data_IF_131393549381
#
_entry.id   IF_131393549381
#
_cell.length_a   1.000
_cell.length_b   1.000
_cell.length_c   1.000
_cell.angle_alpha   90.00
_cell.angle_beta   90.00
_cell.angle_gamma   90.00
#
_symmetry.space_group_name_H-M   'P 1'
#
loop_
_entity.id
_entity.type
_entity.pdbx_description
1 polymer ?
#
# COMPACT_ATOMS: atom_id res chain seq x y z
N UNK A 1 0.54 0.15 14.71
CA UNK A 1 -0.60 0.63 14.89
C UNK A 1 -1.32 -0.07 16.49
N UNK A 2 -2.03 0.88 17.02
CA UNK A 2 -3.13 0.13 18.39
C UNK A 2 -3.94 -0.14 17.95
N UNK A 3 -4.69 -1.45 18.22
CA UNK A 3 -5.74 -2.22 18.17
C UNK A 3 -6.33 -2.35 19.49
N UNK A 4 -6.97 -1.97 20.03
CA UNK A 4 -7.76 -2.17 21.53
C UNK A 4 -6.39 -2.22 22.64
N UNK A 5 -5.76 -1.69 22.84
CA UNK A 5 -5.16 -1.21 23.58
C UNK A 5 -3.44 -2.15 23.23
N UNK A 6 -3.59 -2.70 22.43
CA UNK A 6 -2.34 -3.82 21.72
C UNK A 6 -1.45 -3.08 20.27
N UNK A 7 -0.39 -3.38 20.26
CA UNK A 7 0.34 -2.42 19.30
C UNK A 7 0.30 -3.81 17.99
N UNK A 8 0.46 -3.54 16.91
CA UNK A 8 0.32 -4.68 15.97
C UNK A 8 1.07 -4.40 14.81
N UNK A 9 2.20 -5.12 14.21
CA UNK A 9 2.68 -4.91 12.75
C UNK A 9 1.59 -5.34 11.79
N UNK A 10 1.59 -5.50 10.62
CA UNK A 10 0.57 -6.07 9.49
C UNK A 10 1.13 -7.62 9.11
N UNK A 11 2.27 -7.73 9.49
CA UNK A 11 2.81 -8.91 9.59
C UNK A 11 3.86 -9.14 10.39
N UNK A 12 3.78 -10.71 10.48
CA UNK A 12 5.10 -10.60 11.37
C UNK A 12 5.39 -12.40 12.22
N UNK A 13 6.46 -12.23 12.22
CA UNK A 13 7.17 -14.09 12.54
C UNK A 13 6.79 -14.59 14.36
N UNK A 14 5.80 -15.15 14.09
CA UNK A 14 4.91 -15.66 15.41
C UNK A 14 6.02 -15.76 16.89
N UNK A 15 6.05 -15.61 17.95
CA UNK A 15 7.31 -15.87 18.73
C UNK A 15 7.45 -17.00 19.22
N UNK A 16 6.68 -17.87 19.47
CA UNK A 16 6.16 -18.85 20.03
C UNK A 16 6.74 -19.77 18.60
N UNK A 17 6.48 -19.45 17.17
CA UNK A 17 7.50 -20.88 16.32
C UNK A 17 7.99 -19.43 14.87
N UNK A 18 8.99 -19.80 15.01
CA UNK A 18 9.89 -18.88 13.85
C UNK A 18 9.23 -19.51 12.76
N UNK A 19 8.53 -20.75 12.24
CA UNK A 19 8.31 -21.13 11.29
C UNK A 19 6.75 -21.14 10.57
N UNK A 20 6.25 -19.84 11.77
CA UNK A 20 4.84 -19.64 11.64
C UNK A 20 4.79 -17.95 10.96
N UNK A 21 4.43 -17.26 10.06
CA UNK A 21 4.17 -15.88 9.93
C UNK A 21 2.59 -15.74 10.03
N UNK A 22 2.21 -14.77 11.12
CA UNK A 22 1.37 -14.39 11.64
C UNK A 22 1.00 -12.66 10.46
N UNK A 23 -0.38 -12.67 10.18
CA UNK A 23 -1.01 -11.75 9.11
C UNK A 23 -2.12 -11.44 9.85
N UNK A 24 -2.69 -10.08 9.31
CA UNK A 24 -4.04 -9.55 9.48
C UNK A 24 -4.74 -9.58 8.18
N UNK A 25 -5.75 -10.60 8.44
CA UNK A 25 -6.54 -11.02 7.19
C UNK A 25 -7.71 -10.04 6.79
N UNK A 26 -7.04 -8.97 6.00
CA UNK A 26 -7.66 -7.45 5.69
C UNK A 26 -9.18 -7.55 4.79
N UNK A 27 -9.30 -8.91 4.84
CA UNK A 27 -10.84 -9.41 4.07
C UNK A 27 -12.33 -8.88 4.97
N UNK A 28 -11.73 -9.10 6.06
CA UNK A 28 -12.96 -9.16 7.61
C UNK A 28 -13.52 -7.87 8.13
N UNK A 29 -12.23 -6.84 7.46
CA UNK A 29 -12.17 -5.28 8.16
C UNK A 29 -13.11 -4.78 7.62
N UNK A 30 -13.88 -3.75 7.97
CA UNK A 30 -14.00 -3.08 9.30
C UNK A 30 -14.49 -3.90 10.53
N UNK A 31 -15.37 -5.03 10.17
CA UNK A 31 -15.99 -5.62 10.75
C UNK A 31 -15.88 -6.84 11.86
N UNK A 32 -14.14 -7.06 11.21
CA UNK A 32 -13.91 -8.32 12.08
C UNK A 32 -12.44 -8.37 12.17
N UNK A 33 -11.65 -7.91 13.27
CA UNK A 33 -10.10 -8.06 13.25
C UNK A 33 -9.32 -9.26 13.09
N UNK A 34 -9.20 -10.35 12.65
CA UNK A 34 -8.95 -11.29 12.15
C UNK A 34 -7.16 -11.73 12.12
N UNK A 35 -6.30 -12.24 13.12
CA UNK A 35 -5.09 -12.61 13.25
C UNK A 35 -5.27 -13.96 12.42
N UNK A 36 -4.65 -14.59 10.96
CA UNK A 36 -4.40 -15.98 10.65
C UNK A 36 -2.91 -16.24 10.70
N UNK A 37 -2.43 -17.29 10.45
CA UNK A 37 -1.30 -17.98 10.47
C UNK A 37 -0.92 -18.42 9.33
N UNK A 38 0.07 -18.14 8.62
CA UNK A 38 0.87 -18.90 7.39
C UNK A 38 2.00 -19.87 7.67
N UNK A 39 1.62 -20.80 7.35
CA UNK A 39 2.48 -22.39 7.59
C UNK A 39 3.36 -22.64 6.13
N UNK A 40 3.10 -22.23 5.16
CA UNK A 40 3.49 -22.32 3.81
C UNK A 40 4.39 -21.44 2.85
N UNK A 41 4.61 -21.83 2.11
CA UNK A 41 4.66 -20.63 0.71
C UNK A 41 3.12 -20.86 0.21
N UNK A 42 2.63 -21.86 0.05
CA UNK A 42 1.10 -21.88 -0.26
C UNK A 42 0.17 -20.91 0.06
N UNK A 43 0.10 -20.82 1.63
CA UNK A 43 -0.48 -20.22 2.40
C UNK A 43 0.07 -18.97 1.43
N UNK A 44 1.16 -18.40 1.51
CA UNK A 44 1.15 -17.01 1.48
C UNK A 44 0.67 -16.46 -0.62
N UNK A 45 0.98 -17.62 -0.97
CA UNK A 45 -0.03 -17.06 -2.51
C UNK A 45 -1.12 -17.00 -2.10
N UNK A 46 -1.86 -17.98 -1.60
CA UNK A 46 -3.35 -17.79 -1.53
C UNK A 46 -3.19 -16.32 -0.87
N UNK A 47 -2.97 -15.94 0.23
CA UNK A 47 -3.21 -15.04 1.09
C UNK A 47 -2.79 -13.57 -0.04
N UNK A 48 -1.75 -13.49 -0.72
CA UNK A 48 -1.55 -12.55 -1.83
C UNK A 48 -2.64 -12.10 -2.78
N UNK A 49 -3.30 -13.94 -3.12
CA UNK A 49 -4.38 -14.05 -4.29
C UNK A 49 -5.58 -13.48 -3.95
N UNK A 50 -6.26 -13.65 -3.06
CA UNK A 50 -7.65 -13.44 -2.34
C UNK A 50 -7.26 -12.18 -1.07
N UNK A 51 -6.48 -11.69 -1.70
CA UNK A 51 -6.54 -9.98 -0.84
C UNK A 51 -6.63 -10.18 0.50
N UNK A 52 -6.16 -11.15 1.40
CA UNK A 52 -5.98 -11.01 2.89
C UNK A 52 -4.92 -10.14 3.28
N UNK A 53 -3.98 -10.27 2.45
CA UNK A 53 -2.69 -8.89 2.44
C UNK A 53 -3.00 -8.58 1.14
N UNK A 54 -2.90 -6.29 1.20
CA UNK A 54 -3.01 -6.12 0.14
C UNK A 54 -1.68 -4.53 0.24
N UNK A 55 -1.73 -3.55 -0.74
CA UNK A 55 -0.64 -3.02 -0.49
C UNK A 55 0.56 -2.93 -1.03
N UNK A 56 1.18 -1.98 -1.67
CA UNK A 56 2.52 -2.34 -2.32
C UNK A 56 3.92 -2.68 -1.37
N UNK A 57 3.98 -2.36 -0.23
CA UNK A 57 5.05 -2.53 1.26
C UNK A 57 4.48 -3.76 1.73
N UNK A 58 3.46 -4.44 2.14
CA UNK A 58 3.23 -5.24 2.55
C UNK A 58 3.61 -6.27 1.96
N UNK A 59 2.65 -6.21 0.23
CA UNK A 59 2.88 -7.81 -0.79
C UNK A 59 4.29 -7.62 -0.94
N UNK A 60 5.24 -6.84 -0.57
CA UNK A 60 6.44 -7.36 -0.47
C UNK A 60 7.29 -8.03 0.50
N UNK A 61 6.90 -7.71 1.24
CA UNK A 61 7.08 -8.06 2.71
C UNK A 61 6.62 -9.57 3.14
N UNK A 62 5.06 -9.52 2.66
CA UNK A 62 4.63 -11.07 2.33
C UNK A 62 5.56 -11.94 1.69
N UNK A 63 5.65 -11.49 0.39
CA UNK A 63 6.84 -12.20 -0.55
C UNK A 63 7.82 -12.55 0.36
N UNK A 64 8.48 -12.00 0.90
CA UNK A 64 9.90 -12.34 1.53
C UNK A 64 9.77 -12.76 2.44
N UNK A 65 8.92 -12.94 3.26
CA UNK A 65 8.45 -14.28 4.14
C UNK A 65 7.54 -15.38 3.80
N UNK A 66 7.62 -15.14 2.24
CA UNK A 66 7.17 -16.35 1.67
C UNK A 66 7.98 -17.16 1.25
N UNK A 67 9.16 -16.62 0.52
CA UNK A 67 10.41 -17.32 0.16
C UNK A 67 11.38 -17.62 1.18
N UNK A 68 11.20 -17.32 2.81
CA UNK A 68 11.41 -18.02 4.00
C UNK A 68 10.91 -19.26 4.56
N UNK A 69 9.26 -19.27 4.15
CA UNK A 69 9.19 -20.61 4.47
C UNK A 69 9.51 -21.42 3.07
N UNK A 70 9.29 -21.08 2.35
CA UNK A 70 10.03 -21.65 0.80
C UNK A 70 11.18 -22.46 1.39
N UNK A 71 12.40 -21.76 1.90
CA UNK A 71 13.22 -21.87 2.12
C UNK A 71 13.31 -23.37 3.36
N UNK A 72 12.45 -23.42 4.11
CA UNK A 72 12.24 -24.31 5.08
C UNK A 72 11.65 -25.59 4.62
N UNK A 73 10.45 -25.24 3.70
CA UNK A 73 10.34 -26.51 2.68
C UNK A 73 11.14 -27.12 1.76
N UNK A 74 12.32 -26.39 1.50
CA UNK A 74 13.11 -26.53 0.31
C UNK A 74 14.25 -27.62 0.97
N UNK A 75 14.75 -27.68 2.49
CA UNK A 75 15.45 -28.33 3.34
C UNK A 75 15.12 -29.76 3.56
N UNK A 76 13.82 -29.90 3.54
CA UNK A 76 13.09 -30.94 3.87
C UNK A 76 13.39 -31.86 2.65
N UNK A 77 13.52 -31.35 1.12
CA UNK A 77 13.92 -32.06 -0.16
C UNK A 77 15.12 -32.39 -0.30
N UNK A 78 15.26 -33.25 -1.58
CA UNK A 78 16.34 -33.72 -1.93
C UNK A 78 16.94 -32.80 -3.07
N UNK A 79 15.72 -31.63 -3.33
CA UNK A 79 16.42 -30.31 -4.43
C UNK A 79 15.88 -29.21 -3.77
N UNK A 80 16.51 -28.57 -3.07
CA UNK A 80 16.56 -27.37 -2.70
C UNK A 80 16.25 -26.53 -3.84
N UNK A 81 17.06 -26.11 -4.36
CA UNK A 81 16.90 -24.73 -5.52
C UNK A 81 15.92 -25.28 -6.26
N UNK A 82 15.36 -26.18 -6.82
CA UNK A 82 14.51 -26.57 -7.79
C UNK A 82 12.98 -26.40 -7.23
N UNK A 83 13.24 -26.26 -5.48
CA UNK A 83 11.85 -25.99 -5.02
C UNK A 83 11.87 -24.78 -4.56
N UNK A 84 12.60 -23.97 -4.73
CA UNK A 84 13.04 -22.08 -4.10
C UNK A 84 12.57 -21.89 -5.33
N UNK A 85 13.21 -22.19 -6.51
CA UNK A 85 12.86 -21.39 -7.59
C UNK A 85 11.04 -21.77 -8.32
N UNK A 86 10.75 -22.71 -7.82
CA UNK A 86 9.39 -23.04 -8.22
C UNK A 86 8.46 -22.29 -7.31
N UNK A 87 8.99 -22.14 -6.13
CA UNK A 87 7.96 -21.26 -5.36
C UNK A 87 8.19 -19.50 -5.30
N UNK A 88 9.18 -19.11 -5.53
CA UNK A 88 9.59 -17.77 -6.31
C UNK A 88 8.69 -17.47 -7.82
N UNK A 89 8.24 -18.03 -8.54
CA UNK A 89 7.51 -17.90 -9.80
C UNK A 89 6.53 -18.30 -9.25
N UNK A 90 5.88 -19.68 -8.30
CA UNK A 90 4.54 -19.19 -7.77
C UNK A 90 4.09 -17.75 -6.71
N UNK A 91 5.04 -17.54 -6.28
CA UNK A 91 4.30 -16.11 -5.69
C UNK A 91 4.94 -14.65 -6.53
N UNK A 92 5.60 -14.72 -7.55
CA UNK A 92 5.73 -13.93 -8.81
C UNK A 92 4.08 -13.59 -9.00
N UNK A 93 3.70 -14.69 -10.01
CA UNK A 93 2.21 -14.84 -10.61
C UNK A 93 1.27 -14.80 -9.37
N UNK A 94 1.36 -14.88 -8.66
CA UNK A 94 0.60 -14.26 -7.55
C UNK A 94 -0.26 -13.23 -7.76
N UNK A 95 0.52 -12.16 -8.25
CA UNK A 95 0.18 -10.76 -8.55
C UNK A 95 1.11 -9.93 -9.86
N UNK A 96 1.36 -10.46 -10.65
CA UNK A 96 2.26 -9.91 -12.15
C UNK A 96 2.43 -8.55 -11.89
N UNK A 97 1.47 -7.85 -11.32
CA UNK A 97 1.64 -6.07 -11.94
C UNK A 97 2.54 -5.63 -10.81
N UNK A 98 2.33 -6.44 -9.86
CA UNK A 98 3.37 -5.84 -8.10
C UNK A 98 4.25 -5.19 -7.95
N UNK A 99 4.70 -4.81 -8.35
CA UNK A 99 6.75 -4.32 -8.13
C UNK A 99 7.45 -4.49 -6.67
N UNK A 100 6.95 -4.46 -5.93
CA UNK A 100 7.55 -4.61 -4.80
C UNK A 100 7.61 -6.19 -4.72
N UNK A 101 6.53 -6.90 -5.08
CA UNK A 101 6.66 -8.28 -5.19
C UNK A 101 7.85 -9.09 -5.95
N UNK A 102 7.75 -8.68 -6.74
CA UNK A 102 9.03 -8.75 -7.80
C UNK A 102 10.21 -8.57 -7.05
N UNK A 103 10.56 -7.41 -6.62
CA UNK A 103 11.39 -7.02 -5.96
C UNK A 103 12.16 -7.77 -4.73
N UNK A 104 11.25 -8.46 -3.72
CA UNK A 104 11.25 -8.84 -2.77
C UNK A 104 11.70 -10.36 -3.04
N UNK A 105 11.26 -10.71 -4.17
CA UNK A 105 11.29 -12.20 -3.72
C UNK A 105 12.53 -12.54 -5.16
N UNK A 106 13.35 -11.26 -5.65
CA UNK A 106 14.36 -10.91 -6.32
C UNK A 106 15.66 -11.20 -5.45
N UNK A 107 15.60 -9.90 -4.22
CA UNK A 107 16.18 -9.59 -3.08
C UNK A 107 16.85 -11.13 -2.33
N UNK A 108 15.66 -11.85 -1.71
CA UNK A 108 15.39 -13.25 -1.45
C UNK A 108 16.23 -14.30 -2.03
N UNK A 109 16.44 -14.15 -3.36
CA UNK A 109 16.85 -15.63 -3.98
C UNK A 109 18.12 -15.36 -4.34
N UNK A 110 19.10 -13.56 -4.73
CA UNK A 110 20.65 -13.39 -4.49
C UNK A 110 20.95 -13.32 -2.91
N UNK A 111 19.73 -13.40 -1.86
CA UNK A 111 21.04 -13.41 -0.62
C UNK A 111 20.76 -14.68 -0.09
N UNK A 112 19.63 -15.24 -0.45
CA UNK A 112 19.69 -17.17 0.05
C UNK A 112 21.15 -17.87 -0.84
N UNK A 113 21.24 -17.43 -2.59
CA UNK A 113 22.16 -18.19 -3.25
C UNK A 113 23.56 -17.71 -2.24
N UNK A 114 23.77 -17.21 -0.84
CA UNK A 114 25.16 -17.21 -0.77
C UNK A 114 25.50 -17.98 0.29
N UNK A 115 24.24 -18.64 0.85
CA UNK A 115 24.17 -19.81 1.70
C UNK A 115 25.30 -20.75 1.01
N UNK A 116 26.01 -21.66 2.56
CA UNK A 116 26.41 -22.73 1.87
C UNK A 116 26.11 -23.95 1.97
N UNK A 117 25.29 -23.95 3.21
CA UNK A 117 24.56 -25.39 3.68
C UNK A 117 22.57 -24.89 4.06
N UNK A 118 21.68 -25.96 3.85
CA UNK A 118 20.18 -25.47 3.84
C UNK A 118 19.93 -24.92 5.14
N UNK A 119 20.61 -24.88 6.24
CA UNK A 119 20.68 -24.40 7.21
C UNK A 119 20.59 -22.25 7.54
N UNK A 120 22.24 -22.02 6.93
CA UNK A 120 22.33 -20.95 6.61
C UNK A 120 21.55 -20.22 5.26
N UNK A 121 21.18 -20.94 4.57
CA UNK A 121 20.66 -20.66 3.45
C UNK A 121 19.08 -20.24 4.24
N UNK A 122 18.27 -20.89 5.00
CA UNK A 122 17.23 -20.48 5.59
C UNK A 122 17.08 -19.54 6.59
N UNK A 123 18.82 -19.58 7.34
CA UNK A 123 18.81 -18.58 8.52
C UNK A 123 18.90 -17.19 7.62
N UNK A 124 19.59 -17.40 6.66
CA UNK A 124 19.98 -15.27 5.37
C UNK A 124 18.38 -15.67 4.94
N UNK A 125 17.33 -15.76 4.47
CA UNK A 125 16.20 -15.67 4.43
C UNK A 125 15.13 -15.31 5.40
N UNK A 126 15.51 -15.76 6.61
CA UNK A 126 14.28 -15.39 7.56
C UNK A 126 15.01 -14.07 7.93
N UNK A 127 16.46 -13.70 7.91
CA UNK A 127 17.06 -12.65 8.18
C UNK A 127 16.87 -10.96 7.32
N UNK A 128 16.98 -11.88 5.92
CA UNK A 128 16.07 -10.69 4.84
C UNK A 128 14.97 -10.40 5.15
N UNK A 129 14.03 -11.57 5.49
CA UNK A 129 12.50 -10.81 4.92
C UNK A 129 12.24 -10.03 6.67
N UNK A 130 12.74 -10.06 7.38
CA UNK A 130 12.77 -9.67 8.67
C UNK A 130 13.58 -7.96 8.72
N UNK A 131 14.44 -8.18 7.67
CA UNK A 131 15.16 -6.85 7.24
C UNK A 131 14.40 -5.92 6.08
N UNK A 132 13.70 -6.87 5.42
CA UNK A 132 12.43 -6.08 4.12
C UNK A 132 11.51 -5.08 5.05
N UNK A 133 11.04 -6.20 5.96
CA UNK A 133 9.54 -5.80 6.26
C UNK A 133 10.28 -4.18 7.52
N UNK A 134 11.28 -4.87 8.00
CA UNK A 134 11.67 -3.64 9.52
C UNK A 134 11.87 -2.36 8.51
N UNK A 135 12.54 -2.26 7.04
CA UNK A 135 12.75 -1.05 6.35
C UNK A 135 11.43 -0.70 5.60
N UNK A 136 11.19 -1.21 5.24
CA UNK A 136 9.33 -0.77 4.86
C UNK A 136 8.68 0.05 5.93
N UNK A 137 8.49 -0.54 7.55
CA UNK A 137 8.30 0.55 8.41
C UNK A 137 9.36 1.56 8.82
N UNK A 138 10.48 1.48 8.77
CA UNK A 138 11.49 2.54 8.81
C UNK A 138 11.27 3.56 7.55
N UNK A 139 10.61 3.11 6.37
CA UNK A 139 10.53 3.98 5.00
C UNK A 139 9.36 4.88 5.57
N UNK A 140 8.49 4.24 5.89
CA UNK A 140 6.98 4.74 6.26
C UNK A 140 7.12 6.12 7.25
N UNK A 141 7.71 5.16 8.19
CA UNK A 141 8.23 6.63 9.13
C UNK A 141 8.86 7.53 8.98
N UNK A 142 9.44 7.45 7.91
CA UNK A 142 10.38 8.83 7.60
C UNK A 142 9.50 9.14 6.34
N UNK A 143 8.68 8.80 5.73
CA UNK A 143 7.22 9.48 5.13
C UNK A 143 6.86 10.55 5.91
N UNK A 144 6.28 9.87 6.87
CA UNK A 144 5.60 10.47 7.68
C UNK A 144 6.28 11.76 8.11
N UNK A 145 7.50 11.73 8.42
CA UNK A 145 8.68 12.93 9.20
C UNK A 145 8.35 14.31 8.28
N UNK A 146 8.71 13.49 6.96
CA UNK A 146 9.01 14.85 5.93
C UNK A 146 7.07 15.17 5.59
N UNK A 147 6.08 14.49 5.34
CA UNK A 147 4.66 14.98 4.73
C UNK A 147 4.52 15.73 5.80
N UNK A 148 4.71 15.80 7.03
CA UNK A 148 4.30 16.59 7.83
C UNK A 148 4.42 17.84 7.50
N UNK A 149 5.71 18.15 7.13
CA UNK A 149 6.30 19.55 7.71
C UNK A 149 4.92 20.15 6.21
N UNK A 150 4.68 19.72 5.72
CA UNK A 150 3.68 20.08 4.42
C UNK A 150 2.31 20.48 4.77
N UNK A 151 1.97 19.71 6.08
CA UNK A 151 0.55 20.06 6.64
C UNK A 151 0.92 21.23 7.66
N UNK A 152 2.02 21.40 8.31
CA UNK A 152 2.32 21.77 8.87
C UNK A 152 2.49 23.39 8.21
N UNK A 153 3.47 24.06 7.35
CA UNK A 153 3.42 24.64 6.58
C UNK A 153 1.62 24.74 6.24
N UNK A 154 0.83 23.96 5.60
CA UNK A 154 -0.63 24.52 5.24
C UNK A 154 -1.55 25.36 6.36
N UNK A 155 -0.84 24.48 7.94
CA UNK A 155 -1.95 24.94 9.10
C UNK A 155 -1.34 26.51 9.52
N UNK A 156 -0.19 26.91 9.15
CA UNK A 156 0.49 28.26 9.28
C UNK A 156 -0.28 29.20 8.92
N UNK A 157 -0.24 29.16 7.24
CA UNK A 157 -0.71 29.45 6.45
C UNK A 157 -2.15 29.76 6.47
N UNK A 158 -3.44 28.56 7.30
CA UNK A 158 -4.68 29.10 7.58
C UNK A 158 -4.55 29.62 9.39
N UNK A 159 -3.50 30.07 9.63
CA UNK A 159 -3.64 30.59 10.94
C UNK A 159 -4.10 28.99 12.38
N UNK A 160 -3.41 28.23 11.64
CA UNK A 160 -3.87 26.88 12.84
C UNK A 160 -5.44 26.69 12.98
N UNK A 161 -6.12 27.26 11.69
CA UNK A 161 -7.30 26.40 11.40
C UNK A 161 -7.57 25.40 11.16
N UNK A 162 -8.29 24.31 11.13
CA UNK A 162 -8.36 22.66 10.44
C UNK A 162 -7.72 22.76 8.96
N UNK A 163 -6.57 22.04 8.74
CA UNK A 163 -6.24 21.28 7.27
C UNK A 163 -7.25 20.26 6.93
N UNK A 164 -8.09 20.51 6.01
CA UNK A 164 -8.45 19.71 5.25
C UNK A 164 -8.01 18.92 4.30
N UNK A 165 -7.48 17.68 4.49
CA UNK A 165 -6.94 16.54 3.74
C UNK A 165 -7.66 15.73 2.97
N UNK A 166 -7.68 15.17 1.84
CA UNK A 166 -8.45 14.79 1.09
C UNK A 166 -7.21 13.25 1.05
N UNK A 167 -7.79 11.93 0.97
CA UNK A 167 -7.33 10.86 0.52
C UNK A 167 -8.13 9.95 -0.45
N UNK A 168 -7.19 9.33 -1.22
CA UNK A 168 -8.01 8.14 -2.00
C UNK A 168 -7.06 6.33 -1.81
N UNK A 169 -7.88 5.66 -1.43
CA UNK A 169 -7.78 4.27 -1.31
C UNK A 169 -7.21 4.02 0.10
N UNK A 170 -6.70 2.71 0.23
CA UNK A 170 -5.64 2.48 1.36
C UNK A 170 -4.57 2.77 1.45
N UNK A 171 -3.40 3.47 1.73
CA UNK A 171 -1.97 3.75 1.57
C UNK A 171 -1.51 4.08 2.75
N UNK A 172 -2.54 3.16 4.21
CA UNK A 172 -1.70 3.42 5.36
C UNK A 172 -1.28 2.10 6.04
N UNK A 173 -1.27 2.21 7.43
CA UNK A 173 -0.70 1.26 7.90
C UNK A 173 -1.12 -0.10 7.32
N UNK A 174 -2.06 -0.56 6.95
CA UNK A 174 -2.82 -1.80 6.67
C UNK A 174 -1.88 -2.15 4.96
N UNK A 175 -1.45 -1.21 4.27
CA UNK A 175 -0.82 -1.32 2.88
C UNK A 175 0.74 -1.79 3.13
N UNK A 176 1.31 -1.81 4.17
CA UNK A 176 2.95 -1.36 4.90
C UNK A 176 2.63 -2.71 6.39
N UNK A 177 3.94 -2.42 6.57
CA UNK A 177 4.04 -3.29 7.90
C UNK A 177 3.95 -2.71 9.26
N UNK A 178 4.27 -1.18 8.93
CA UNK A 178 3.81 0.06 10.04
C UNK A 178 3.67 0.95 9.40
N UNK A 179 3.04 2.06 10.08
CA UNK A 179 2.84 3.55 10.00
C UNK A 179 1.97 3.75 8.73
N UNK A 180 2.23 3.08 7.05
CA UNK A 180 1.58 3.70 5.80
C UNK A 180 2.37 5.07 5.30
N UNK A 181 1.96 5.11 4.24
CA UNK A 181 2.79 5.93 3.26
C UNK A 181 1.74 7.32 3.18
N UNK A 182 0.87 7.74 2.97
CA UNK A 182 -0.01 8.42 2.58
C UNK A 182 -0.85 8.88 4.18
N UNK A 183 -0.80 7.99 4.98
CA UNK A 183 -1.73 8.28 6.36
C UNK A 183 -0.60 8.64 7.44
N UNK A 184 0.75 7.72 7.27
CA UNK A 184 2.03 8.36 7.85
C UNK A 184 1.93 10.25 8.60
N UNK A 185 2.31 11.08 7.39
CA UNK A 185 1.88 12.15 7.90
C UNK A 185 0.36 12.74 8.42
N UNK A 186 -0.18 11.95 8.22
CA UNK A 186 -1.70 12.48 9.24
C UNK A 186 -1.72 11.99 10.20
N UNK A 187 -0.55 10.56 10.44
CA UNK A 187 -0.71 10.60 11.77
C UNK A 187 0.36 11.70 12.89
N UNK A 188 1.71 11.91 12.18
CA UNK A 188 2.30 12.82 12.42
C UNK A 188 1.62 14.04 12.83
N UNK A 189 0.99 14.68 12.28
CA UNK A 189 0.12 15.64 12.19
C UNK A 189 -0.27 15.59 13.30
N UNK A 190 -1.78 14.76 13.63
CA UNK A 190 -2.88 14.60 14.57
C UNK A 190 -1.63 14.17 15.71
N UNK A 191 -0.64 13.49 16.10
CA UNK A 191 0.61 13.07 17.27
C UNK A 191 0.69 14.75 17.51
N UNK A 192 1.46 15.68 16.83
CA UNK A 192 1.65 17.09 16.74
C UNK A 192 0.68 17.81 17.37
N UNK A 193 -0.31 17.60 17.48
CA UNK A 193 -1.91 18.44 17.62
C UNK A 193 -2.17 19.29 17.22
N UNK A 194 -1.56 19.23 15.18
CA UNK A 194 -2.29 19.88 14.32
C UNK A 194 -3.57 19.45 14.24
N UNK A 195 -4.34 20.77 14.18
CA UNK A 195 -5.96 20.29 13.68
C UNK A 195 -5.98 20.09 12.51
N UNK A 196 -6.43 18.56 12.02
CA UNK A 196 -6.96 18.47 10.83
C UNK A 196 -8.11 17.67 10.90
N UNK A 197 -8.70 17.49 9.49
CA UNK A 197 -9.73 16.71 9.22
C UNK A 197 -9.30 15.77 7.83
N UNK A 198 -10.10 14.53 7.61
CA UNK A 198 -9.49 13.87 6.70
C UNK A 198 -11.28 13.21 5.96
N UNK A 199 -10.84 13.79 4.37
CA UNK A 199 -12.11 13.49 3.56
C UNK A 199 -11.82 12.18 3.40
N UNK A 200 -12.36 11.20 3.53
CA UNK A 200 -11.74 9.48 2.84
C UNK A 200 -12.52 9.22 1.77
N UNK A 201 -12.13 8.91 0.73
CA UNK A 201 -13.32 8.65 -1.11
C UNK A 201 -13.03 6.90 -0.07
N UNK A 202 -14.61 6.42 -0.15
CA UNK A 202 -15.18 4.88 -0.15
C UNK A 202 -14.20 4.33 -1.04
N UNK A 203 -13.31 5.01 -2.37
CA UNK A 203 -12.87 3.71 -3.25
C UNK A 203 -13.11 2.62 -3.91
N UNK A 204 -14.43 2.80 -4.35
CA UNK A 204 -14.74 1.51 -5.38
C UNK A 204 -13.82 1.33 -6.23
N UNK A 205 -13.97 -0.32 -6.61
CA UNK A 205 -14.97 -1.21 -6.63
C UNK A 205 -14.80 -1.88 -4.52
N UNK A 206 -13.79 -1.94 -4.28
CA UNK A 206 -13.53 -2.28 -3.32
C UNK A 206 -13.61 -2.08 -1.54
N UNK A 207 -14.31 -0.92 -1.72
CA UNK A 207 -14.26 0.47 -0.48
C UNK A 207 -12.89 0.37 0.27
N UNK A 208 -11.85 0.60 -0.55
CA UNK A 208 -10.30 0.40 0.32
C UNK A 208 -10.53 1.59 1.52
N UNK A 209 -11.02 2.63 1.03
CA UNK A 209 -11.09 4.01 1.89
C UNK A 209 -11.90 3.53 3.01
N UNK A 210 -13.40 3.37 2.77
CA UNK A 210 -14.75 3.39 3.44
C UNK A 210 -14.14 1.66 4.65
N UNK A 211 -13.38 1.05 4.18
CA UNK A 211 -13.05 -0.18 5.01
C UNK A 211 -12.01 -0.03 6.09
N UNK A 212 -10.76 0.06 5.27
CA UNK A 212 -9.32 0.57 6.09
C UNK A 212 -9.25 1.45 6.11
N UNK A 213 -9.28 2.40 5.17
CA UNK A 213 -8.77 4.00 5.67
C UNK A 213 -8.93 4.55 7.06
N UNK A 214 -10.61 4.91 6.78
CA UNK A 214 -11.73 4.90 8.18
C UNK A 214 -11.47 4.14 9.37
N UNK A 215 -11.12 2.79 9.04
CA UNK A 215 -10.80 1.84 10.36
C UNK A 215 -9.82 2.18 10.96
N UNK A 216 -8.33 2.74 10.42
CA UNK A 216 -7.60 2.98 10.70
C UNK A 216 -7.45 4.62 11.09
N UNK A 217 -7.78 5.31 10.60
CA UNK A 217 -7.92 6.30 11.24
C UNK A 217 -9.32 6.70 12.65
N UNK A 218 -10.45 5.92 12.51
CA UNK A 218 -10.82 5.76 14.07
C UNK A 218 -9.78 5.00 15.19
N UNK A 219 -9.13 4.19 14.49
CA UNK A 219 -8.47 3.44 15.71
C UNK A 219 -7.20 4.24 16.23
N UNK A 220 -6.98 5.27 15.58
CA UNK A 220 -6.16 6.18 15.82
C UNK A 220 -6.41 7.89 16.55
N UNK A 221 -7.66 7.56 16.27
CA UNK A 221 -8.68 9.28 17.02
C UNK A 221 -8.66 10.03 16.02
N UNK A 222 -8.13 10.37 14.46
CA UNK A 222 -8.51 10.91 13.96
C UNK A 222 -9.70 11.65 12.96
N UNK A 223 -9.97 12.95 12.98
CA UNK A 223 -10.90 13.13 12.86
C UNK A 223 -10.97 12.76 11.45
N UNK A 224 -12.24 12.33 10.65
CA UNK A 224 -12.56 11.89 9.12
C UNK A 224 -13.64 11.81 9.32
N UNK A 225 -13.97 12.23 7.81
CA UNK A 225 -15.47 11.77 7.29
C UNK A 225 -15.26 11.01 5.75
N UNK A 226 -16.30 10.05 5.78
CA UNK A 226 -16.62 8.91 4.44
C UNK A 226 -16.95 9.43 3.37
N UNK A 227 -16.58 9.77 2.11
CA UNK A 227 -17.41 10.38 1.08
C UNK A 227 -17.27 9.60 -0.05
N UNK A 228 -18.52 9.95 -1.18
CA UNK A 228 -17.85 8.90 -2.36
C UNK A 228 -17.04 9.04 -2.89
N UNK A 229 -17.08 8.64 -3.92
CA UNK A 229 -15.35 8.64 -4.68
C UNK A 229 -15.70 10.14 -5.62
N UNK A 230 -16.79 10.42 -5.97
CA UNK A 230 -17.25 12.04 -6.90
C UNK A 230 -17.19 12.96 -5.96
N UNK A 231 -17.67 13.08 -4.56
CA UNK A 231 -17.77 14.18 -3.79
C UNK A 231 -16.30 15.19 -3.64
N UNK A 232 -15.07 14.76 -3.86
CA UNK A 232 -13.89 14.99 -3.89
C UNK A 232 -13.86 15.99 -4.60
N UNK A 233 -14.26 16.30 -5.77
CA UNK A 233 -14.41 16.96 -6.99
C UNK A 233 -15.04 18.55 -6.49
N UNK A 234 -15.93 18.38 -5.93
CA UNK A 234 -17.51 19.27 -5.14
C UNK A 234 -16.89 19.75 -4.01
N UNK A 235 -16.32 18.98 -2.94
CA UNK A 235 -15.83 19.55 -1.98
C UNK A 235 -14.53 20.65 -1.99
N UNK A 236 -13.61 20.34 -3.76
CA UNK A 236 -12.24 21.22 -3.63
C UNK A 236 -12.94 22.22 -4.47
N UNK A 237 -14.26 22.27 -5.24
CA UNK A 237 -14.72 23.59 -5.60
C UNK A 237 -15.62 24.59 -4.48
N UNK A 238 -15.86 24.02 -3.10
CA UNK A 238 -16.29 24.60 -2.35
C UNK A 238 -15.42 25.07 -1.31
N UNK A 239 -13.37 24.66 -1.27
CA UNK A 239 -12.48 25.02 -0.66
C UNK A 239 -12.66 24.07 0.30
N UNK A 240 -13.25 23.22 0.80
CA UNK A 240 -13.65 22.00 2.03
C UNK A 240 -12.14 21.29 1.87
N UNK A 241 -11.05 21.01 0.76
CA UNK A 241 -10.01 20.79 0.60
C UNK A 241 -9.05 21.62 0.67
N UNK A 242 -7.61 20.97 1.41
CA UNK A 242 -6.39 21.87 1.12
C UNK A 242 -5.37 21.37 0.45
N UNK A 243 -5.58 20.34 0.82
CA UNK A 243 -4.59 19.39 0.52
C UNK A 243 -5.22 17.55 -0.39
N UNK A 244 -4.50 17.34 -1.37
CA UNK A 244 -4.38 15.80 -1.56
C UNK A 244 -2.85 14.93 -1.44
N UNK A 245 -3.51 13.57 -0.72
CA UNK A 245 -2.53 12.91 -0.29
C UNK A 245 -2.83 11.69 -0.91
N UNK A 246 -1.88 11.04 -1.39
CA UNK A 246 -2.41 9.05 -1.65
C UNK A 246 -1.21 8.29 -2.00
N UNK A 247 -1.54 7.33 -2.15
CA UNK A 247 -0.29 6.23 -2.04
C UNK A 247 0.21 6.19 -3.99
N UNK A 248 0.81 5.11 -3.75
CA UNK A 248 1.05 4.87 -5.07
C UNK A 248 1.50 3.09 -5.31
N UNK A 249 0.89 2.55 -6.27
CA UNK A 249 1.00 1.10 -6.65
C UNK A 249 2.27 0.79 -7.41
N UNK A 250 2.74 1.88 -8.42
CA UNK A 250 4.08 2.33 -9.31
C UNK A 250 4.51 3.34 -9.67
N UNK A 251 5.02 3.74 -9.59
CA UNK A 251 6.13 5.15 -10.23
C UNK A 251 7.16 5.02 -10.76
N UNK A 252 7.09 5.48 -11.76
CA UNK A 252 7.86 5.50 -12.95
C UNK A 252 8.67 6.60 -12.78
N UNK A 253 10.19 6.19 -13.31
CA UNK A 253 11.28 7.14 -13.62
C UNK A 253 10.87 8.86 -13.57
N UNK A 254 10.05 9.04 -14.58
CA UNK A 254 9.28 10.10 -15.12
C UNK A 254 8.81 10.82 -14.09
N UNK A 255 8.36 9.54 -13.11
CA UNK A 255 7.41 10.63 -11.59
C UNK A 255 5.94 10.57 -12.37
N UNK A 256 5.06 9.54 -13.06
CA UNK A 256 4.19 8.82 -13.64
C UNK A 256 3.89 7.94 -12.57
N UNK A 257 2.19 8.07 -11.60
CA UNK A 257 2.08 7.31 -10.63
C UNK A 257 0.88 6.43 -11.01
N UNK A 258 0.81 5.42 -10.58
CA UNK A 258 -0.58 4.55 -11.05
C UNK A 258 -0.39 4.05 -9.62
N UNK A 259 -1.78 4.42 -9.30
CA UNK A 259 -2.58 3.90 -8.28
C UNK A 259 -3.95 3.56 -8.34
N UNK A 260 -4.70 3.33 -7.26
CA UNK A 260 -6.16 3.04 -7.34
C UNK A 260 -6.74 3.72 -8.46
N UNK A 261 -7.75 2.81 -9.27
CA UNK A 261 -8.91 3.85 -10.19
C UNK A 261 -9.48 5.03 -9.58
N UNK A 262 -9.62 5.95 -10.25
CA UNK A 262 -10.08 7.64 -9.91
C UNK A 262 -9.17 8.17 -9.28
N UNK A 263 -7.55 7.83 -9.16
CA UNK A 263 -6.83 8.77 -8.57
C UNK A 263 -6.34 9.87 -9.68
N UNK A 264 -6.43 9.40 -10.69
CA UNK A 264 -6.22 10.41 -12.07
C UNK A 264 -7.45 12.06 -11.65
N UNK A 265 -8.57 11.01 -11.27
CA UNK A 265 -9.85 12.18 -11.14
C UNK A 265 -9.31 12.96 -10.67
N UNK A 266 -9.02 13.10 -9.22
CA UNK A 266 -8.60 13.59 -8.16
C UNK A 266 -7.50 14.57 -8.38
N UNK A 267 -6.74 13.84 -9.49
CA UNK A 267 -5.74 14.78 -9.74
C UNK A 267 -5.75 15.96 -10.71
N UNK A 268 -6.90 15.55 -11.40
CA UNK A 268 -7.50 16.73 -12.64
C UNK A 268 -8.39 17.94 -11.72
N UNK A 269 -8.93 17.49 -10.56
CA UNK A 269 -9.93 18.29 -9.95
C UNK A 269 -9.13 19.36 -9.31
N UNK A 270 -7.80 18.35 -8.56
CA UNK A 270 -6.97 19.28 -7.53
C UNK A 270 -6.44 20.67 -8.57
N UNK A 271 -5.99 20.07 -9.87
CA UNK A 271 -4.79 21.06 -10.83
C UNK A 271 -5.77 22.51 -11.37
N UNK A 272 -7.43 21.54 -11.27
CA UNK A 272 -8.45 22.94 -11.64
C UNK A 272 -8.65 23.80 -10.65
N UNK A 273 -8.83 23.16 -9.27
CA UNK A 273 -9.10 24.24 -7.92
C UNK A 273 -7.72 24.63 -7.48
N UNK A 274 -6.39 24.46 -8.33
CA UNK A 274 -5.49 25.20 -7.20
C UNK A 274 -4.88 24.20 -5.81
N UNK A 275 -5.37 22.73 -5.69
CA UNK A 275 -4.85 22.53 -4.51
C UNK A 275 -3.39 21.32 -4.96
N UNK A 276 -2.87 21.44 -3.68
CA UNK A 276 -1.69 20.85 -4.03
C UNK A 276 -1.94 18.61 -3.65
N UNK A 277 -1.22 18.32 -4.66
CA UNK A 277 -1.52 16.49 -5.00
C UNK A 277 -0.46 16.56 -4.30
N UNK A 278 -0.22 15.47 -3.71
CA UNK A 278 0.66 14.43 -3.13
C UNK A 278 1.05 12.74 -3.22
N UNK A 279 1.80 12.40 -3.74
CA UNK A 279 2.05 11.24 -4.06
C UNK A 279 3.08 10.39 -2.62
N UNK A 280 2.72 9.55 -2.09
CA UNK A 280 3.41 9.27 -0.78
C UNK A 280 3.80 7.53 -1.38
N UNK A 281 5.10 7.76 -0.86
CA UNK A 281 5.80 6.10 -1.50
C UNK A 281 6.92 5.64 -1.12
N UNK A 282 7.49 4.71 -0.26
CA UNK A 282 8.77 4.18 -0.53
C UNK A 282 9.49 3.92 -1.58
N UNK A 283 11.08 3.98 -1.87
CA UNK A 283 11.87 4.14 -2.90
C UNK A 283 11.79 2.81 -3.73
N UNK A 284 11.37 1.06 -2.80
CA UNK A 284 10.87 -0.23 -3.20
C UNK A 284 9.52 0.29 -4.27
N UNK A 285 8.78 1.41 -4.52
CA UNK A 285 7.80 1.55 -4.91
C UNK A 285 7.89 2.14 -6.88
N UNK A 286 8.90 2.08 -6.95
CA UNK A 286 9.90 3.21 -8.11
C UNK A 286 10.07 1.66 -8.93
N UNK A 287 9.41 1.91 -10.34
CA UNK A 287 9.97 1.07 -11.58
C UNK A 287 10.91 1.96 -12.12
N UNK A 288 12.17 1.84 -12.26
CA UNK A 288 13.21 2.41 -12.40
C UNK A 288 13.55 2.01 -14.15
N UNK A 289 12.45 1.01 -14.77
CA UNK A 289 12.70 0.56 -16.05
C UNK A 289 11.78 1.22 -16.96
N UNK A 290 10.73 1.99 -16.56
CA UNK A 290 9.62 2.60 -17.36
C UNK A 290 9.76 3.90 -16.74
N UNK A 291 9.71 4.84 -18.15
CA UNK A 291 9.80 6.13 -18.33
C UNK A 291 8.05 6.72 -18.97
N UNK A 292 7.34 6.11 -19.39
CA UNK A 292 6.08 6.84 -19.65
C UNK A 292 5.01 6.03 -18.78
N UNK A 293 4.65 6.34 -18.20
CA UNK A 293 3.66 5.18 -17.38
C UNK A 293 2.22 4.97 -17.80
N UNK A 294 1.11 5.74 -19.06
CA UNK A 294 0.19 5.93 -19.39
C UNK A 294 0.68 4.27 -20.64
N UNK A 295 1.77 4.76 -21.27
CA UNK A 295 1.98 3.62 -22.64
C UNK A 295 2.65 2.15 -21.76
N UNK A 296 3.35 1.94 -20.89
CA UNK A 296 4.21 1.04 -20.08
C UNK A 296 3.68 0.44 -19.43
N UNK A 297 2.89 1.02 -17.93
CA UNK A 297 2.47 0.25 -17.37
C UNK A 297 1.07 -0.24 -17.99
N UNK A 298 1.40 -1.66 -17.43
CA UNK A 298 -0.11 -2.82 -17.72
C UNK A 298 -1.56 -2.60 -16.80
N UNK A 299 -2.29 -2.26 -16.88
CA UNK A 299 -3.22 -2.05 -16.02
C UNK A 299 -3.84 -3.05 -15.77
N UNK A 300 -4.20 -3.68 -14.38
CA UNK A 300 -4.49 -5.25 -14.49
C UNK A 300 -6.00 -4.85 -14.45
N UNK A 301 -6.63 -6.15 -15.22
CA UNK A 301 -8.42 -5.98 -15.30
C UNK A 301 -8.46 -6.93 -14.44
N UNK A 302 -9.69 -6.55 -13.19
CA UNK A 302 -9.89 -7.87 -12.47
C UNK A 302 -11.49 -8.56 -12.50
N UNK A 303 -12.00 -9.63 -11.82
CA UNK A 303 -13.10 -9.49 -12.07
C UNK A 303 -14.43 -8.54 -11.85
N UNK A 304 -15.04 -8.79 -12.83
CA UNK A 304 -16.45 -7.87 -12.64
C UNK A 304 -17.56 -8.27 -11.52
N UNK A 305 -17.37 -9.11 -10.53
CA UNK A 305 -17.95 -9.32 -9.44
C UNK A 305 -17.57 -8.41 -8.62
N UNK A 306 -16.67 -7.75 -8.68
CA UNK A 306 -16.03 -6.57 -7.38
C UNK A 306 -17.06 -5.20 -8.03
N UNK A 307 -17.37 -4.94 -8.97
CA UNK A 307 -18.08 -4.16 -9.51
C UNK A 307 -19.32 -4.36 -8.87
N UNK A 308 -20.05 -5.76 -9.60
CA UNK A 308 -21.52 -6.24 -9.40
C UNK A 308 -21.81 -6.51 -8.29
N UNK A 309 -21.03 -6.89 -7.32
CA UNK A 309 -21.29 -6.74 -5.70
C UNK A 309 -20.61 -5.54 -4.57
N UNK A 310 -21.40 -5.56 -3.48
CA UNK A 310 -20.54 -4.96 -2.62
C UNK A 310 -20.79 -5.54 -1.23
N UNK A 311 -19.68 -5.44 0.07
CA UNK A 311 -20.16 -6.90 0.53
C UNK A 311 -19.98 -5.41 2.23
N UNK A 312 -20.91 -6.06 2.86
CA UNK A 312 -21.52 -4.88 4.14
C UNK A 312 -22.04 -6.18 5.22
N UNK A 313 -22.17 -5.35 6.70
CA UNK A 313 -22.33 -5.83 7.66
C UNK A 313 -24.03 -5.46 7.54
N UNK A 314 -24.42 -7.09 8.04
CA UNK A 314 -26.39 -6.89 7.69
C UNK A 314 -26.61 -8.24 8.79
N UNK A 315 -27.30 -8.37 10.03
CA UNK A 315 -27.74 -9.43 10.16
C UNK A 315 -26.53 -10.06 11.35
N UNK A 316 -26.00 -9.57 11.84
CA UNK A 316 -24.27 -9.97 12.36
C UNK A 316 -23.33 -10.74 11.51
N UNK A 317 -23.78 -11.17 10.25
CA UNK A 317 -22.97 -11.54 9.22
C UNK A 317 -22.56 -10.17 8.39
N UNK A 318 -21.02 -10.59 7.45
CA UNK A 318 -20.21 -10.18 6.02
C UNK A 318 -21.53 -10.80 5.41
N UNK A 319 -22.50 -10.02 4.61
CA UNK A 319 -23.09 -10.37 3.34
C UNK A 319 -22.68 -9.84 1.88
N UNK A 320 -22.58 -10.32 0.76
CA UNK A 320 -22.23 -9.77 -0.78
C UNK A 320 -23.33 -9.99 -0.98
N UNK A 321 -23.97 -8.78 -1.44
CA UNK A 321 -25.17 -7.97 -2.29
C UNK A 321 -24.71 -7.29 -3.22
N UNK A 322 -25.68 -8.48 -4.43
CA UNK A 322 -25.15 -7.37 -5.82
C UNK A 322 -25.94 -6.03 -5.73
N UNK A 323 -26.10 -5.46 -6.48
CA UNK A 323 -25.99 -3.83 -6.77
C UNK A 323 -26.21 -3.47 -7.93
N UNK A 324 -26.26 -4.64 -9.36
CA UNK A 324 -26.29 -4.19 -10.86
C UNK A 324 -27.56 -5.14 -11.03
N UNK A 325 -28.00 -4.93 -12.37
CA UNK A 325 -29.26 -5.99 -12.63
C UNK A 325 -27.93 -6.93 -13.18
N UNK A 326 -28.55 -8.15 -12.80
CA UNK A 326 -27.86 -9.94 -12.98
C UNK A 326 -27.15 -9.98 -14.08
N UNK A 327 -27.81 -9.30 -15.34
CA UNK A 327 -26.80 -9.61 -16.68
C UNK A 327 -26.45 -8.25 -17.22
N UNK A 328 -26.16 -7.72 -16.27
CA UNK A 328 -24.86 -6.25 -16.59
C UNK A 328 -23.82 -6.85 -16.87
N UNK A 329 -22.94 -6.54 -18.30
CA UNK A 329 -21.58 -6.53 -17.83
C UNK A 329 -21.08 -5.24 -17.41
N UNK A 330 -19.61 -5.78 -16.53
CA UNK A 330 -18.90 -4.73 -15.88
C UNK A 330 -17.62 -5.18 -16.60
N UNK A 331 -16.99 -4.28 -16.12
CA UNK A 331 -15.45 -3.53 -16.36
C UNK A 331 -15.05 -3.48 -14.93
N UNK A 332 -13.65 -4.06 -14.81
CA UNK A 332 -13.01 -3.80 -13.32
C UNK A 332 -11.67 -3.24 -13.53
N UNK A 333 -10.97 -2.11 -13.96
CA UNK A 333 -9.98 -1.39 -14.23
C UNK A 333 -9.51 -1.27 -12.42
N UNK A 334 -8.00 -2.15 -12.26
CA UNK A 334 -7.52 -2.06 -10.81
C UNK A 334 -6.90 -0.64 -10.31
N UNK A 335 -6.14 0.18 -11.73
CA UNK A 335 -5.46 1.32 -11.44
C UNK A 335 -5.97 2.37 -12.64
N UNK A 336 -5.32 3.57 -12.34
CA UNK A 336 -5.12 4.92 -13.24
C UNK A 336 -3.98 5.08 -13.40
N UNK A 337 -3.33 5.87 -14.21
CA UNK A 337 -1.81 6.67 -13.96
C UNK A 337 -1.88 7.88 -14.46
N UNK A 338 -1.70 8.51 -13.04
CA UNK A 338 -1.52 10.00 -12.97
C UNK A 338 -0.44 10.10 -13.32
N UNK A 339 0.17 11.57 -14.23
CA UNK A 339 1.14 12.06 -14.83
C UNK A 339 1.57 13.10 -13.97
N UNK A 340 3.35 12.78 -14.14
CA UNK A 340 3.56 13.44 -12.82
C UNK A 340 4.12 15.05 -12.98
N UNK A 341 3.20 15.46 -14.04
CA UNK A 341 2.51 17.28 -14.54
C UNK A 341 1.67 17.72 -13.44
N UNK A 342 0.71 16.61 -12.92
CA UNK A 342 -0.48 16.86 -12.02
C UNK A 342 -0.03 16.34 -10.71
N UNK A 343 1.24 15.99 -10.65
CA UNK A 343 1.62 15.66 -9.26
C UNK A 343 2.79 16.86 -8.45
N UNK A 344 2.38 17.68 -7.39
CA UNK A 344 2.61 18.86 -6.94
C UNK A 344 4.39 17.99 -6.51
N UNK A 345 4.14 16.84 -5.75
CA UNK A 345 5.56 16.31 -4.97
C UNK A 345 5.60 14.92 -4.88
N UNK A 346 6.57 14.33 -5.11
CA UNK A 346 6.80 12.50 -3.92
C UNK A 346 7.58 12.67 -2.93
N UNK A 347 6.94 12.39 -1.71
CA UNK A 347 7.25 12.17 -0.82
C UNK A 347 7.74 10.76 -0.07
N UNK A 348 8.88 10.51 0.01
CA UNK A 348 9.46 9.45 0.14
C UNK A 348 10.05 9.18 1.26
N UNK A 349 11.00 8.08 1.71
CA UNK A 349 11.76 8.27 3.24
C UNK A 349 12.84 9.33 2.57
N UNK A 350 13.32 9.50 1.58
CA UNK A 350 14.54 10.48 1.34
C UNK A 350 14.29 12.20 1.36
N UNK A 351 12.83 12.25 1.83
CA UNK A 351 12.54 13.80 1.25
C UNK A 351 11.35 14.09 0.41
N UNK A 352 11.25 14.94 -0.21
CA UNK A 352 10.39 15.18 -1.27
C UNK A 352 10.79 15.74 -2.26
N UNK A 353 10.52 15.48 -3.34
CA UNK A 353 11.08 15.70 -4.53
C UNK A 353 9.91 16.37 -5.60
N UNK A 354 9.86 16.69 -6.97
CA UNK A 354 8.62 17.07 -8.11
C UNK A 354 9.24 15.96 -8.68
N UNK A 355 7.66 15.99 -9.02
CA UNK A 355 7.81 14.24 -9.98
C UNK A 355 8.21 14.20 -11.10
N UNK A 356 9.06 14.34 -11.99
CA UNK A 356 10.14 14.46 -12.57
C UNK A 356 11.72 13.35 -12.55
N UNK A 357 11.44 13.14 -13.64
CA UNK A 357 13.24 12.36 -14.11
C UNK A 357 14.44 12.83 -13.43
N UNK A 358 14.55 14.45 -13.16
CA UNK A 358 15.35 14.93 -13.27
C UNK A 358 15.57 15.04 -11.31
N UNK A 359 14.54 15.81 -10.41
CA UNK A 359 14.59 15.55 -9.12
C UNK A 359 14.39 14.24 -8.94
N UNK A 360 14.11 13.37 -9.25
CA UNK A 360 13.83 11.99 -8.75
C UNK A 360 15.21 11.27 -8.84
N UNK A 361 15.87 11.06 -9.77
CA UNK A 361 17.35 11.21 -10.17
C UNK A 361 18.40 11.85 -9.06
N UNK A 362 18.25 13.14 -8.97
CA UNK A 362 19.00 14.01 -7.70
C UNK A 362 18.82 13.55 -6.13
N UNK A 363 17.51 12.39 -5.93
CA UNK A 363 16.97 12.30 -4.91
C UNK A 363 17.83 10.77 -5.12
N UNK A 364 17.78 10.16 -5.77
CA UNK A 364 18.45 8.72 -5.98
C UNK A 364 19.34 8.53 -6.69
N UNK A 365 20.50 8.90 -6.92
CA UNK A 365 21.88 9.50 -7.92
C UNK A 365 22.37 7.89 -7.98
N UNK A 366 22.35 6.90 -7.26
CA UNK A 366 22.73 5.19 -7.60
C UNK A 366 21.69 4.97 -8.34
N UNK A 367 20.47 5.95 -9.10
CA UNK A 367 19.57 4.78 -9.97
C UNK A 367 20.27 5.79 -11.57
N UNK A 368 21.19 6.76 -11.84
CA UNK A 368 21.17 7.21 -12.87
C UNK A 368 21.90 6.44 -13.72
#
# INVERSE_FOLDING_TARGET
MNVNGKNYRTIWVKEEDDTIISIIDQRYLPHQFIIKDLHSVHNVVLAIKDMQVRGAGLIGATAAYGMYLASIEAAATNYFDKHLNASAVALKDARPTAVNLEWAVDIQLQAIAKGASPEEKIKIAKDTATSIADNDAAYCKKIGEYGVEIIEQLSEKKKREVVNILTHCNAGWLAFVDHGSATAPIYEAFERGIKIHVWVDETRPRNQGAGLTAWELINHGVPHTVITDNAGGHLMQHGLVDMIITGADRVTRNGDAANKIGTYLKALAALDNKIPFYVALPSSTFDWKISDGIKEICIEQRGDDEVKYISGWCDNEIKKVLITPANSPASNYGFDVTPGRLITGLITERGICKANEKDILKMFPQKK
#
